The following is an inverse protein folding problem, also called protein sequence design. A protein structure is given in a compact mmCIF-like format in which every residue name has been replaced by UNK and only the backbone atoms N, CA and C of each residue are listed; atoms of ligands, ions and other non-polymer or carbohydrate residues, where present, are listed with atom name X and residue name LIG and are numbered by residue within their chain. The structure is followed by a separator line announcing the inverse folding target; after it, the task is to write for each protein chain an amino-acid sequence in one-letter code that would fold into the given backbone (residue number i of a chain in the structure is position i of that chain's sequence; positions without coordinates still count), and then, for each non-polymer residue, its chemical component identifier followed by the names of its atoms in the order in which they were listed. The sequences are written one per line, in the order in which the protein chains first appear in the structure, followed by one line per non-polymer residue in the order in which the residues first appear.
data_IF_314445341012
#
_entry.id   IF_314445341012
#
_cell.length_a   1.000
_cell.length_b   1.000
_cell.length_c   1.000
_cell.angle_alpha   90.00
_cell.angle_beta   90.00
_cell.angle_gamma   90.00
#
_symmetry.space_group_name_H-M   'P 1'
#
loop_
_entity.id
_entity.type
_entity.pdbx_description
1 polymer ?
#
# COMPACT_ATOMS: atom_id res chain seq x y z
N UNK A 1 2.18 17.06 2.95
CA UNK A 1 3.38 17.44 2.44
C UNK A 1 4.38 16.28 1.70
N UNK A 2 4.67 15.52 2.34
CA UNK A 2 5.17 14.09 1.74
C UNK A 2 4.04 13.33 0.57
N UNK A 3 3.23 13.09 0.67
CA UNK A 3 2.01 12.27 0.23
C UNK A 3 2.23 13.03 -1.28
N UNK A 4 2.17 14.39 -1.55
CA UNK A 4 2.62 15.05 -2.87
C UNK A 4 3.70 14.66 -3.28
N UNK A 5 4.86 15.19 -2.67
CA UNK A 5 5.81 15.04 -3.50
C UNK A 5 5.87 13.31 -3.86
N UNK A 6 5.28 12.13 -2.56
CA UNK A 6 5.29 11.08 -3.21
C UNK A 6 4.57 10.81 -4.33
N UNK A 7 3.86 11.33 -4.56
CA UNK A 7 2.69 11.24 -6.00
C UNK A 7 3.70 11.96 -7.27
N UNK A 8 4.30 12.82 -7.41
CA UNK A 8 5.40 13.29 -8.01
C UNK A 8 6.45 12.31 -8.12
N UNK A 9 7.19 11.99 -7.13
CA UNK A 9 8.47 10.55 -7.32
C UNK A 9 7.73 9.50 -7.98
N UNK A 10 6.63 8.87 -7.93
CA UNK A 10 6.02 7.73 -8.50
C UNK A 10 6.15 7.75 -9.84
N UNK A 11 5.96 8.43 -10.77
CA UNK A 11 6.18 8.51 -12.58
C UNK A 11 7.58 9.01 -12.90
N UNK A 12 8.13 10.15 -11.91
CA UNK A 12 10.00 10.44 -12.39
C UNK A 12 10.83 9.03 -12.12
N UNK A 13 10.50 7.90 -10.67
CA UNK A 13 11.45 6.66 -10.82
C UNK A 13 10.55 5.96 -11.78
N UNK A 14 9.74 5.84 -12.33
CA UNK A 14 9.20 4.98 -13.01
C UNK A 14 9.78 5.21 -14.49
N UNK A 15 9.40 6.22 -15.24
CA UNK A 15 10.26 6.85 -16.59
C UNK A 15 11.61 7.11 -16.55
N UNK A 16 11.87 7.42 -15.44
CA UNK A 16 13.51 6.92 -14.91
C UNK A 16 14.12 5.63 -15.59
N UNK A 17 13.58 4.94 -15.32
CA UNK A 17 14.33 3.26 -15.93
C UNK A 17 14.05 3.05 -17.32
N UNK A 18 12.87 4.32 -17.66
CA UNK A 18 13.17 3.91 -19.41
C UNK A 18 13.49 4.79 -20.10
N UNK A 19 14.01 5.88 -19.44
CA UNK A 19 15.04 6.79 -20.41
C UNK A 19 16.63 5.86 -20.24
N UNK A 20 17.01 5.38 -19.08
CA UNK A 20 18.07 4.83 -18.89
C UNK A 20 18.13 3.50 -18.77
N UNK A 21 17.49 2.49 -19.88
CA UNK A 21 17.44 1.26 -19.70
C UNK A 21 18.31 0.35 -20.01
N UNK A 22 19.87 0.76 -19.97
CA UNK A 22 21.18 -0.12 -19.95
C UNK A 22 21.65 -0.22 -18.70
N UNK A 23 20.83 0.39 -17.55
CA UNK A 23 21.24 0.47 -16.40
C UNK A 23 20.97 -0.63 -15.59
N UNK A 24 19.59 -0.95 -16.17
CA UNK A 24 18.52 -1.60 -15.14
C UNK A 24 18.03 -2.74 -16.33
N UNK A 25 18.30 -4.27 -15.68
CA UNK A 25 17.68 -5.72 -16.04
C UNK A 25 16.28 -5.06 -16.10
N UNK A 26 15.82 -5.87 -17.64
CA UNK A 26 14.55 -5.97 -18.09
C UNK A 26 13.30 -6.65 -16.69
N UNK A 27 12.39 -6.18 -16.13
CA UNK A 27 11.48 -6.48 -15.19
C UNK A 27 10.80 -8.13 -15.35
N UNK A 28 11.39 -9.03 -14.36
CA UNK A 28 11.63 -10.08 -14.19
C UNK A 28 9.86 -10.84 -13.95
N UNK A 29 9.10 -9.94 -13.69
CA UNK A 29 7.69 -10.31 -13.54
C UNK A 29 6.78 -9.40 -14.65
N UNK A 30 6.15 -9.82 -15.64
CA UNK A 30 5.39 -9.33 -16.69
C UNK A 30 4.10 -10.33 -16.09
N UNK A 31 2.53 -9.47 -16.85
CA UNK A 31 1.53 -9.42 -16.81
C UNK A 31 1.44 -10.92 -18.47
N UNK A 32 2.25 -10.17 -19.12
CA UNK A 32 2.08 -11.15 -20.70
C UNK A 32 2.83 -11.85 -20.55
N UNK A 33 3.76 -12.63 -19.80
CA UNK A 33 5.02 -13.69 -20.31
C UNK A 33 5.06 -14.16 -18.60
N UNK A 34 5.81 -15.71 -18.82
CA UNK A 34 5.87 -16.48 -17.88
C UNK A 34 6.97 -15.71 -16.94
N UNK A 35 7.11 -16.12 -15.50
CA UNK A 35 7.97 -15.13 -15.07
C UNK A 35 9.75 -15.83 -15.49
N UNK A 36 10.59 -14.89 -15.47
CA UNK A 36 11.97 -14.99 -15.54
C UNK A 36 12.44 -15.57 -14.35
N UNK A 37 12.10 -15.25 -12.99
CA UNK A 37 12.77 -15.92 -11.75
C UNK A 37 11.73 -16.95 -11.69
N UNK A 38 12.53 -17.69 -10.01
CA UNK A 38 12.71 -19.10 -9.45
C UNK A 38 10.80 -18.93 -9.18
N UNK A 39 9.91 -19.94 -9.31
CA UNK A 39 8.70 -19.57 -8.82
C UNK A 39 8.90 -18.92 -7.30
N UNK A 40 9.42 -19.62 -6.52
CA UNK A 40 9.34 -19.52 -4.76
C UNK A 40 9.50 -18.39 -4.55
N UNK A 41 10.55 -17.78 -5.08
CA UNK A 41 10.75 -16.14 -4.86
C UNK A 41 9.36 -15.04 -5.54
N UNK A 42 8.68 -15.75 -6.28
CA UNK A 42 7.59 -14.95 -6.44
C UNK A 42 6.48 -15.34 -5.62
N UNK A 43 6.13 -16.66 -5.07
CA UNK A 43 5.37 -16.75 -4.07
C UNK A 43 5.74 -16.00 -3.07
N UNK A 44 7.12 -15.77 -2.70
CA UNK A 44 7.56 -14.68 -1.67
C UNK A 44 6.90 -13.40 -1.50
N UNK A 45 7.34 -13.16 -2.35
CA UNK A 45 7.05 -11.76 -2.86
C UNK A 45 5.31 -11.67 -2.89
N UNK A 46 4.79 -12.34 -3.55
CA UNK A 46 3.25 -12.37 -3.14
C UNK A 46 2.49 -12.34 -1.79
N UNK A 47 3.13 -13.30 -1.05
CA UNK A 47 3.26 -13.20 0.29
C UNK A 47 3.32 -11.81 1.37
N UNK A 48 4.37 -11.71 0.98
CA UNK A 48 4.82 -10.32 1.44
C UNK A 48 3.31 -9.22 1.20
N UNK A 49 3.72 -9.32 -0.19
CA UNK A 49 2.67 -7.98 -0.65
C UNK A 49 1.61 -7.99 -0.19
N UNK A 50 0.61 -9.33 -0.16
CA UNK A 50 -0.38 -9.31 1.17
C UNK A 50 -0.28 -9.20 2.06
N UNK A 51 0.81 -9.61 2.89
CA UNK A 51 0.61 -9.38 4.18
C UNK A 51 1.11 -8.14 4.63
N UNK A 52 1.64 -6.93 3.79
CA UNK A 52 1.91 -5.60 3.80
C UNK A 52 0.46 -4.93 3.96
N UNK A 53 -0.19 -5.17 2.96
CA UNK A 53 -1.06 -4.80 2.00
C UNK A 53 -2.41 -4.80 3.22
N UNK A 54 -2.65 -6.33 3.57
CA UNK A 54 -3.20 -6.30 4.50
C UNK A 54 -3.59 -5.45 5.89
N UNK A 55 -2.09 -5.48 6.14
CA UNK A 55 -1.70 -4.95 7.67
C UNK A 55 -1.57 -3.24 7.48
N UNK A 56 -1.42 -2.42 6.45
CA UNK A 56 -1.92 -0.96 5.93
C UNK A 56 -3.54 -0.89 5.63
N UNK A 57 -4.38 -1.63 5.50
CA UNK A 57 -5.47 -1.23 5.38
C UNK A 57 -6.20 -1.53 6.92
N UNK A 58 -5.86 -3.04 7.62
CA UNK A 58 -6.11 -2.75 9.26
C UNK A 58 -6.08 -1.59 9.64
N UNK A 59 -4.53 -0.54 9.61
CA UNK A 59 -4.08 0.21 10.54
C UNK A 59 -5.07 1.51 9.78
N UNK A 60 -5.30 1.61 8.75
CA UNK A 60 -5.78 2.81 8.12
C UNK A 60 -7.60 3.03 8.74
N UNK A 61 -8.10 1.58 8.50
CA UNK A 61 -9.65 1.16 8.86
C UNK A 61 -9.69 1.49 10.63
N UNK A 62 -8.79 1.21 11.56
CA UNK A 62 -8.52 1.49 12.77
C UNK A 62 -8.03 3.05 12.83
N UNK A 63 -7.62 3.87 12.47
CA UNK A 63 -7.49 5.17 12.09
C UNK A 63 -8.97 5.66 12.11
N UNK A 64 -9.06 5.60 11.26
CA UNK A 64 -10.52 5.93 10.57
C UNK A 64 -11.76 5.82 11.29
N UNK A 65 -11.59 4.54 12.38
CA UNK A 65 -12.96 4.60 13.80
C UNK A 65 -12.12 5.38 14.23
N UNK A 66 -10.76 5.53 14.84
CA UNK A 66 -10.58 6.80 16.01
C UNK A 66 -11.26 7.94 15.42
N UNK A 67 -10.84 8.03 14.72
CA UNK A 67 -11.33 9.99 13.81
C UNK A 67 -12.74 10.03 13.67
N UNK A 68 -13.31 8.61 13.76
CA UNK A 68 -15.24 9.02 13.71
C UNK A 68 -15.74 9.12 15.06
N UNK A 69 -14.70 8.36 15.90
CA UNK A 69 -15.45 8.35 17.18
C UNK A 69 -14.68 9.73 17.73
N UNK A 70 -13.45 10.33 17.36
CA UNK A 70 -13.58 11.44 18.05
C UNK A 70 -14.40 12.69 17.63
N UNK A 71 -14.62 12.71 16.26
CA UNK A 71 -16.17 13.42 15.47
C UNK A 71 -17.65 13.56 16.22
N UNK A 72 -17.69 12.16 16.88
CA UNK A 72 -18.79 12.04 17.17
C UNK A 72 -19.07 11.78 18.43
N UNK A 73 -17.83 12.90 19.55
CA UNK A 73 -17.84 12.26 21.12
C UNK A 73 -19.08 12.86 21.37
N UNK A 74 -20.13 13.95 20.75
CA UNK A 74 -21.13 14.61 21.30
C UNK A 74 -22.50 13.65 20.94
N UNK A 75 -22.53 12.29 20.47
CA UNK A 75 -23.19 11.79 19.14
C UNK A 75 -23.95 10.54 20.78
N UNK A 76 -25.42 11.04 20.87
CA UNK A 76 -26.07 9.83 22.57
C UNK A 76 -25.61 8.69 21.97
N UNK A 77 -25.38 7.59 20.47
CA UNK A 77 -25.11 6.28 20.84
C UNK A 77 -23.38 6.28 21.17
N UNK A 78 -22.32 7.15 21.06
CA UNK A 78 -20.92 7.04 21.75
C UNK A 78 -21.37 7.34 22.81
N UNK A 79 -21.69 7.88 23.81
CA UNK A 79 -22.07 8.27 25.15
C UNK A 79 -22.65 6.68 25.73
N UNK A 80 -23.83 6.12 25.00
CA UNK A 80 -24.41 4.97 25.06
C UNK A 80 -23.77 4.12 25.43
N UNK A 81 -22.75 3.72 24.47
CA UNK A 81 -21.41 2.52 24.09
C UNK A 81 -20.25 2.74 25.26
N UNK A 82 -20.27 4.17 25.66
CA UNK A 82 -19.23 4.50 26.21
C UNK A 82 -19.75 3.92 28.29
N UNK A 83 -20.52 3.79 28.64
CA UNK A 83 -21.17 3.30 29.59
C UNK A 83 -21.84 1.70 30.18
N UNK A 84 -22.14 1.30 29.25
CA UNK A 84 -21.71 -0.55 29.10
C UNK A 84 -20.20 -0.84 28.73
#
# INVERSE_FOLDING_TARGET
MLALVGVVNIPIIYFSVQWWNTLHQGASVSLTKAPSMAHIMLEGMLIMALGFWSYAIAVVLTRVRCIILERELTSEWVKRNAVD
#
